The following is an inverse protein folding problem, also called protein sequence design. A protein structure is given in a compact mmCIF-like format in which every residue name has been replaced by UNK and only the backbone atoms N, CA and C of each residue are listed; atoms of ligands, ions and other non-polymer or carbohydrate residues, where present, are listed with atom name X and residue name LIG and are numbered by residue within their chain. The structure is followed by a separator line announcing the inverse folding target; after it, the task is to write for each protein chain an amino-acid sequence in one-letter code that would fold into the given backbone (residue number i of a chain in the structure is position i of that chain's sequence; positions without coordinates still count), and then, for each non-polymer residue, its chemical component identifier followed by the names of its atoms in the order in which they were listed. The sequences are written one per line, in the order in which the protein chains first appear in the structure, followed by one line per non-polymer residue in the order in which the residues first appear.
data_IF_399724250155
#
_entry.id   IF_399724250155
#
_cell.length_a   1.000
_cell.length_b   1.000
_cell.length_c   1.000
_cell.angle_alpha   90.00
_cell.angle_beta   90.00
_cell.angle_gamma   90.00
#
_symmetry.space_group_name_H-M   'P 1'
#
loop_
_entity.id
_entity.type
_entity.pdbx_description
1 polymer ?
#
# COMPACT_ATOMS: atom_id res chain seq x y z
N UNK A 1 -85.93 -5.38 -87.75
CA UNK A 1 -84.35 -5.64 -87.82
C UNK A 1 -83.98 -6.20 -86.52
N UNK A 2 -83.24 -7.54 -86.80
CA UNK A 2 -82.13 -7.80 -86.95
C UNK A 2 -80.55 -7.35 -86.14
N UNK A 3 -80.11 -7.92 -85.30
CA UNK A 3 -78.43 -8.07 -85.40
C UNK A 3 -78.35 -8.47 -83.70
N UNK A 4 -78.00 -9.95 -83.37
CA UNK A 4 -76.54 -10.48 -83.89
C UNK A 4 -75.64 -10.04 -82.69
N UNK A 5 -75.04 -10.29 -81.78
CA UNK A 5 -73.74 -11.51 -81.59
C UNK A 5 -72.41 -10.07 -81.39
N UNK A 6 -71.44 -10.29 -79.88
CA UNK A 6 -70.73 -11.55 -79.92
C UNK A 6 -69.86 -10.19 -79.78
N UNK A 7 -68.36 -10.49 -79.18
CA UNK A 7 -67.15 -9.91 -78.95
C UNK A 7 -66.82 -9.02 -78.11
N UNK A 8 -66.07 -8.26 -76.96
CA UNK A 8 -64.94 -9.32 -76.72
C UNK A 8 -63.94 -8.23 -75.49
N UNK A 9 -63.40 -9.71 -74.82
CA UNK A 9 -62.47 -9.44 -73.80
C UNK A 9 -61.77 -7.75 -74.16
N UNK A 10 -61.99 -7.25 -73.07
CA UNK A 10 -61.59 -5.52 -72.90
C UNK A 10 -60.85 -5.90 -71.87
N UNK A 11 -59.60 -6.20 -71.02
CA UNK A 11 -59.13 -6.05 -69.69
C UNK A 11 -59.20 -4.81 -69.12
N UNK A 12 -60.23 -4.74 -68.01
CA UNK A 12 -59.30 -3.76 -66.78
C UNK A 12 -59.15 -4.38 -65.69
N UNK A 13 -57.35 -4.20 -65.65
CA UNK A 13 -56.50 -4.67 -64.71
C UNK A 13 -57.13 -4.11 -63.35
N UNK A 14 -57.50 -5.39 -62.26
CA UNK A 14 -57.21 -4.94 -61.17
C UNK A 14 -56.38 -4.81 -60.76
N UNK A 15 -55.77 -3.44 -60.74
CA UNK A 15 -54.60 -3.37 -59.74
C UNK A 15 -53.93 -3.63 -58.53
N UNK A 16 -52.67 -4.10 -58.32
CA UNK A 16 -52.25 -4.09 -57.12
C UNK A 16 -52.60 -4.83 -55.99
N UNK A 17 -52.14 -5.72 -55.74
CA UNK A 17 -51.19 -6.45 -54.59
C UNK A 17 -51.61 -5.63 -53.22
N UNK A 18 -52.49 -6.00 -52.28
CA UNK A 18 -52.72 -5.71 -51.01
C UNK A 18 -51.30 -6.23 -50.49
N UNK A 19 -50.48 -5.57 -50.99
CA UNK A 19 -49.02 -5.76 -49.93
C UNK A 19 -48.84 -3.90 -49.23
N UNK A 20 -49.52 -3.72 -48.24
CA UNK A 20 -48.91 -2.95 -47.45
C UNK A 20 -49.91 -3.16 -45.75
N UNK A 21 -49.39 -4.76 -45.51
CA UNK A 21 -49.51 -4.90 -44.09
C UNK A 21 -48.17 -4.04 -43.69
N UNK A 22 -48.84 -2.31 -43.09
CA UNK A 22 -47.84 -1.71 -42.82
C UNK A 22 -46.81 -2.13 -41.79
N UNK A 23 -45.39 -1.84 -42.54
CA UNK A 23 -44.20 -2.72 -41.94
C UNK A 23 -44.22 -1.95 -40.70
N UNK A 24 -45.23 -1.77 -38.93
CA UNK A 24 -45.05 -1.86 -37.95
C UNK A 24 -43.55 -1.81 -37.77
N UNK A 25 -41.91 -1.19 -37.74
CA UNK A 25 -41.03 -1.86 -37.58
C UNK A 25 -41.01 -1.22 -35.72
N UNK A 26 -41.39 -3.11 -34.77
CA UNK A 26 -41.27 -2.85 -33.49
C UNK A 26 -40.08 -2.48 -33.36
N UNK A 27 -39.32 -1.52 -33.09
CA UNK A 27 -37.96 -1.22 -32.30
C UNK A 27 -37.62 -1.15 -30.94
N UNK A 28 -36.60 -1.61 -30.61
CA UNK A 28 -36.80 -1.36 -29.06
C UNK A 28 -35.28 -0.78 -29.07
N UNK A 29 -34.96 0.45 -27.87
CA UNK A 29 -33.37 0.78 -28.24
C UNK A 29 -33.60 1.38 -26.16
N UNK A 30 -32.28 0.42 -25.88
CA UNK A 30 -31.83 0.55 -24.37
C UNK A 30 -31.16 1.89 -23.94
N UNK A 31 -31.05 2.08 -22.70
CA UNK A 31 -30.50 3.45 -22.66
C UNK A 31 -29.32 2.88 -22.20
N UNK A 32 -28.34 4.00 -22.47
CA UNK A 32 -26.47 4.08 -21.93
C UNK A 32 -26.75 4.26 -20.53
N UNK A 33 -25.62 2.81 -20.46
CA UNK A 33 -25.12 2.92 -18.98
C UNK A 33 -23.77 3.15 -18.73
N UNK A 34 -23.89 4.49 -18.10
CA UNK A 34 -22.40 5.20 -17.88
C UNK A 34 -21.84 4.91 -16.65
N UNK A 35 -20.75 4.39 -16.75
CA UNK A 35 -20.09 4.72 -15.71
C UNK A 35 -18.49 5.35 -15.20
N UNK A 36 -17.78 5.72 -13.95
CA UNK A 36 -17.14 6.61 -13.61
C UNK A 36 -16.17 5.79 -13.46
N UNK A 37 -14.79 5.55 -13.30
CA UNK A 37 -13.61 5.39 -12.78
C UNK A 37 -12.34 5.92 -12.75
N UNK A 38 -12.30 5.96 -11.57
CA UNK A 38 -11.07 6.66 -10.69
C UNK A 38 -10.16 5.64 -9.87
N UNK A 39 -9.27 5.86 -10.24
CA UNK A 39 -7.53 5.20 -9.46
C UNK A 39 -7.99 5.98 -7.70
N UNK A 40 -8.12 4.63 -7.00
CA UNK A 40 -7.68 4.61 -5.72
C UNK A 40 -6.64 5.59 -5.03
N UNK A 41 -6.20 6.40 -3.98
CA UNK A 41 -5.43 6.73 -3.34
C UNK A 41 -4.79 5.44 -2.33
N UNK A 42 -3.61 5.51 -2.24
CA UNK A 42 -2.85 4.39 -1.38
C UNK A 42 -3.44 5.24 0.28
N UNK A 43 -2.76 5.99 0.62
CA UNK A 43 -2.42 6.36 1.68
C UNK A 43 -2.52 8.18 2.15
N UNK A 44 -3.73 8.86 3.05
CA UNK A 44 -3.20 10.35 3.28
C UNK A 44 -2.28 10.54 3.80
N UNK A 45 -1.98 9.62 5.00
CA UNK A 45 -0.40 10.29 5.25
C UNK A 45 0.35 9.22 5.78
N UNK A 46 1.65 9.04 5.54
CA UNK A 46 2.73 8.52 5.86
C UNK A 46 4.14 9.09 6.47
N UNK A 47 4.94 8.40 7.30
CA UNK A 47 5.87 9.03 8.35
C UNK A 47 7.30 8.17 9.28
N UNK A 48 7.62 8.10 9.31
CA UNK A 48 8.86 7.30 10.15
C UNK A 48 9.27 8.66 11.38
N UNK A 49 9.17 8.08 12.83
CA UNK A 49 9.68 8.65 13.63
C UNK A 49 9.90 8.00 15.04
N UNK A 50 10.95 8.73 16.41
CA UNK A 50 10.80 8.38 17.09
C UNK A 50 10.61 9.17 18.68
N UNK A 51 10.09 8.91 19.32
CA UNK A 51 10.22 9.83 20.82
C UNK A 51 10.94 10.53 21.11
N UNK A 52 11.08 12.07 21.34
CA UNK A 52 12.35 12.71 21.78
C UNK A 52 13.19 11.79 23.43
N UNK A 53 14.68 11.31 23.39
CA UNK A 53 15.13 10.71 23.80
C UNK A 53 15.88 11.62 24.96
N UNK A 54 15.63 11.65 26.37
CA UNK A 54 15.70 12.40 27.29
C UNK A 54 17.26 11.19 28.26
N UNK A 55 18.05 11.99 28.23
CA UNK A 55 18.95 11.13 29.74
C UNK A 55 18.77 11.28 30.96
N UNK A 56 18.97 10.63 31.74
CA UNK A 56 18.89 10.63 33.29
C UNK A 56 20.28 10.28 33.98
N UNK A 57 20.65 10.78 34.85
CA UNK A 57 21.74 10.64 35.71
C UNK A 57 22.16 9.71 35.72
N UNK A 58 21.72 8.70 35.89
CA UNK A 58 21.53 6.77 36.01
C UNK A 58 22.04 6.44 34.66
N UNK A 59 22.23 7.02 33.34
CA UNK A 59 22.52 6.73 32.21
C UNK A 59 21.64 5.88 31.24
N UNK A 60 20.24 5.88 32.04
CA UNK A 60 19.13 5.48 31.14
C UNK A 60 18.44 6.45 30.38
N UNK A 61 17.13 6.25 29.98
CA UNK A 61 16.78 7.09 29.01
C UNK A 61 14.99 6.87 29.11
N UNK A 62 14.37 8.13 29.26
CA UNK A 62 13.42 8.55 29.04
C UNK A 62 12.86 8.99 28.11
N UNK A 63 11.56 8.49 27.33
CA UNK A 63 11.13 9.26 26.07
C UNK A 63 9.73 10.23 26.73
N UNK A 64 9.94 11.43 25.73
CA UNK A 64 8.71 12.14 25.67
C UNK A 64 8.07 11.81 24.37
N UNK A 65 6.93 11.19 24.61
CA UNK A 65 5.44 10.62 23.74
C UNK A 65 5.43 11.91 22.76
N UNK A 66 4.84 13.47 23.54
CA UNK A 66 4.35 14.44 22.78
C UNK A 66 5.82 15.08 21.93
N UNK A 67 6.57 14.79 21.86
CA UNK A 67 7.69 15.25 21.06
C UNK A 67 8.56 14.27 19.98
N UNK A 68 7.87 14.50 18.88
CA UNK A 68 8.36 13.46 17.94
C UNK A 68 10.10 13.67 17.24
N UNK A 69 10.58 13.16 16.70
CA UNK A 69 11.88 13.39 15.90
C UNK A 69 12.50 12.53 14.95
N UNK A 70 13.12 12.92 14.11
CA UNK A 70 14.10 12.35 12.89
C UNK A 70 15.19 11.62 13.88
N UNK A 71 15.79 12.21 14.89
CA UNK A 71 17.10 11.49 15.43
C UNK A 71 16.81 11.80 16.91
N UNK A 72 17.81 10.65 17.33
CA UNK A 72 18.41 10.90 18.97
C UNK A 72 19.53 10.63 18.98
N UNK A 73 20.71 11.72 19.78
CA UNK A 73 22.05 10.69 20.23
C UNK A 73 21.83 10.22 21.63
N UNK A 74 22.64 8.87 21.43
CA UNK A 74 22.77 8.71 23.08
C UNK A 74 24.02 8.43 23.63
N UNK A 75 24.55 8.67 24.71
CA UNK A 75 25.66 8.00 25.81
C UNK A 75 25.59 6.72 25.99
N UNK A 76 25.98 5.44 26.20
CA UNK A 76 26.26 4.57 26.11
C UNK A 76 26.56 4.34 27.39
N UNK A 77 25.58 3.63 28.33
CA UNK A 77 26.21 2.74 29.99
C UNK A 77 25.90 1.40 29.92
N UNK A 78 27.31 0.75 29.79
CA UNK A 78 27.00 -0.93 30.16
C UNK A 78 26.03 -1.39 30.97
N UNK A 79 25.41 -2.42 30.63
CA UNK A 79 24.11 -2.63 31.18
C UNK A 79 22.82 -2.08 31.30
N UNK A 80 23.18 -0.50 31.11
CA UNK A 80 21.75 0.00 30.82
C UNK A 80 21.19 0.36 29.32
N UNK A 81 19.90 -0.34 29.22
CA UNK A 81 19.32 -0.33 28.04
C UNK A 81 18.95 1.06 27.77
N UNK A 82 18.67 1.25 26.43
CA UNK A 82 18.62 2.78 25.55
C UNK A 82 16.93 2.52 25.53
N UNK A 83 16.13 3.35 25.99
CA UNK A 83 14.50 3.43 25.25
C UNK A 83 15.32 4.13 24.22
N UNK A 84 14.19 3.22 22.98
CA UNK A 84 13.71 3.92 21.53
C UNK A 84 12.83 2.81 21.04
N UNK A 85 12.02 3.87 20.87
CA UNK A 85 11.02 3.84 19.75
C UNK A 85 10.52 4.37 18.33
N UNK A 86 11.11 3.90 17.20
CA UNK A 86 10.96 4.10 15.91
C UNK A 86 9.74 3.05 15.78
N UNK A 87 8.47 4.05 15.13
CA UNK A 87 7.73 4.07 15.06
C UNK A 87 7.05 4.51 13.55
N UNK A 88 6.84 3.29 12.63
CA UNK A 88 6.02 3.82 11.33
C UNK A 88 4.43 4.36 11.13
N UNK A 89 4.05 5.68 11.14
CA UNK A 89 2.62 5.48 11.06
C UNK A 89 1.92 5.88 9.52
N UNK A 90 1.22 4.97 9.53
CA UNK A 90 0.19 5.00 8.31
C UNK A 90 -1.05 5.49 8.34
N UNK A 91 -1.65 6.42 7.45
CA UNK A 91 -3.44 6.01 7.36
C UNK A 91 -3.69 5.97 6.14
N UNK A 92 -4.03 5.03 5.81
CA UNK A 92 -4.65 3.64 4.36
C UNK A 92 -5.77 4.84 4.06
N UNK A 93 -5.86 4.80 3.00
CA UNK A 93 -7.19 5.20 2.28
C UNK A 93 -8.15 4.01 1.98
N UNK A 94 -9.46 4.36 1.95
CA UNK A 94 -10.68 2.53 2.24
C UNK A 94 -10.04 2.50 1.06
N UNK A 95 -10.75 1.22 1.16
CA UNK A 95 -11.06 0.14 0.15
C UNK A 95 -9.34 -0.51 -0.54
N UNK A 96 -8.07 -0.09 0.41
CA UNK A 96 -6.76 -0.31 -0.42
C UNK A 96 -5.97 -1.17 0.54
N UNK A 97 -5.68 -2.07 0.58
CA UNK A 97 -4.65 -3.31 1.29
C UNK A 97 -2.68 -2.64 0.81
N UNK A 98 -2.24 -2.42 1.84
CA UNK A 98 -1.07 -2.06 1.41
C UNK A 98 0.44 -2.97 1.95
N UNK A 99 1.59 -2.91 1.62
CA UNK A 99 2.44 -3.53 2.15
C UNK A 99 3.61 -1.95 2.76
N UNK A 100 3.94 -2.38 4.12
CA UNK A 100 4.48 -1.15 4.78
C UNK A 100 5.91 -2.16 4.87
N UNK A 101 6.57 -1.25 4.11
CA UNK A 101 8.29 -2.15 4.21
C UNK A 101 8.82 -1.41 4.79
N UNK A 102 10.25 -1.79 5.98
CA UNK A 102 11.36 -1.23 6.91
C UNK A 102 12.33 -1.93 6.11
N UNK A 103 13.19 -0.84 5.81
CA UNK A 103 14.91 -1.14 5.86
C UNK A 103 15.73 -0.65 7.21
N UNK A 104 16.06 -1.58 7.24
CA UNK A 104 17.52 -1.09 8.72
C UNK A 104 18.68 -1.54 8.31
N UNK A 105 19.85 -0.67 8.35
CA UNK A 105 20.65 -0.87 8.63
C UNK A 105 21.33 -0.33 10.06
N UNK A 106 21.89 -1.67 10.62
CA UNK A 106 22.18 -1.79 12.14
C UNK A 106 23.72 -2.25 12.03
N UNK A 107 24.25 -1.37 12.29
CA UNK A 107 25.84 -0.88 12.08
C UNK A 107 26.12 -1.20 14.04
N UNK A 108 24.92 -1.09 14.77
CA UNK A 108 25.83 -1.05 16.45
C UNK A 108 26.98 -2.16 16.37
N UNK A 109 27.67 -1.25 17.44
CA UNK A 109 29.03 -2.01 17.61
C UNK A 109 28.75 -2.96 18.78
N UNK A 110 29.73 -4.22 19.38
CA UNK A 110 29.99 -4.75 19.78
C UNK A 110 29.29 -4.44 21.45
N UNK A 111 28.13 -5.68 21.95
CA UNK A 111 27.63 -4.83 23.06
C UNK A 111 26.18 -4.14 23.51
N UNK A 112 25.79 -3.87 21.71
CA UNK A 112 24.87 -3.58 21.62
C UNK A 112 23.78 -4.23 20.70
N UNK A 113 22.39 -4.43 21.13
CA UNK A 113 21.40 -5.07 20.19
C UNK A 113 20.08 -4.66 20.03
N UNK A 114 19.86 -4.43 18.81
CA UNK A 114 18.34 -4.03 18.63
C UNK A 114 17.79 -5.13 18.13
N UNK A 115 16.41 -5.72 18.65
CA UNK A 115 15.65 -6.26 18.13
C UNK A 115 14.22 -6.20 17.25
N UNK A 116 14.38 -6.46 16.10
CA UNK A 116 13.32 -6.40 15.37
C UNK A 116 11.80 -7.17 16.05
N UNK A 117 11.02 -5.74 16.23
CA UNK A 117 9.57 -6.84 16.71
C UNK A 117 9.04 -7.84 15.50
N UNK A 118 8.62 -8.99 15.51
CA UNK A 118 8.23 -9.89 15.30
C UNK A 118 6.59 -10.11 15.17
N UNK A 119 6.52 -9.43 16.29
CA UNK A 119 4.79 -10.08 16.51
C UNK A 119 4.16 -8.84 15.46
N UNK A 120 5.17 -7.39 15.23
CA UNK A 120 4.66 -6.35 13.78
C UNK A 120 5.32 -6.94 12.75
N UNK A 121 6.64 -7.32 12.00
CA UNK A 121 7.73 -7.22 10.94
C UNK A 121 7.33 -8.22 10.84
N UNK A 122 7.89 -9.32 9.76
CA UNK A 122 7.75 -10.52 8.87
C UNK A 122 9.43 -9.95 8.15
N UNK A 123 10.12 -10.94 8.91
CA UNK A 123 11.57 -10.64 7.36
C UNK A 123 10.77 -10.53 6.22
N UNK A 124 11.80 -10.18 5.01
CA UNK A 124 11.27 -10.21 3.92
C UNK A 124 12.53 -10.92 2.71
N UNK A 125 13.60 -11.59 3.90
CA UNK A 125 14.71 -12.60 4.01
C UNK A 125 15.35 -12.13 2.48
N UNK A 126 15.26 -10.82 1.97
CA UNK A 126 16.43 -10.23 1.09
C UNK A 126 16.91 -9.04 1.78
N UNK A 127 18.42 -8.83 1.14
CA UNK A 127 18.82 -6.98 1.12
C UNK A 127 18.40 -5.82 0.14
N UNK A 128 18.53 -4.71 0.47
CA UNK A 128 18.36 -3.87 -0.58
C UNK A 128 19.69 -3.07 -0.39
N UNK A 129 20.27 -2.79 -1.57
CA UNK A 129 21.23 -2.08 -1.83
C UNK A 129 20.71 -0.48 -2.41
N UNK A 130 20.88 0.59 -1.50
CA UNK A 130 20.58 2.01 -2.10
C UNK A 130 21.84 2.08 -3.19
N UNK A 131 21.37 3.65 -3.64
CA UNK A 131 22.39 4.49 -4.37
C UNK A 131 23.46 4.23 -3.86
N UNK A 132 24.02 4.80 -2.79
CA UNK A 132 25.37 4.81 -2.01
C UNK A 132 26.18 3.36 -1.52
N UNK A 133 25.37 2.21 -2.60
CA UNK A 133 25.96 0.96 -2.09
C UNK A 133 25.56 0.36 -0.36
N UNK A 134 24.93 1.13 0.46
CA UNK A 134 24.58 0.40 1.36
C UNK A 134 23.69 -0.48 1.83
N UNK A 135 23.99 -1.50 2.32
CA UNK A 135 23.06 -2.81 2.42
C UNK A 135 22.20 -2.70 3.34
N UNK A 136 21.12 -2.46 3.25
CA UNK A 136 19.76 -2.64 4.50
C UNK A 136 19.09 -4.38 4.25
N UNK A 137 18.51 -4.66 5.47
CA UNK A 137 17.60 -6.02 5.76
C UNK A 137 16.26 -5.28 5.74
N UNK A 138 15.83 -6.29 5.18
CA UNK A 138 14.33 -6.05 4.30
C UNK A 138 13.31 -6.42 5.57
N UNK A 139 12.21 -5.83 6.03
CA UNK A 139 10.74 -6.44 6.53
C UNK A 139 9.71 -5.87 6.21
N UNK A 140 8.56 -6.25 6.06
CA UNK A 140 7.46 -6.18 5.71
C UNK A 140 6.30 -6.59 6.87
N UNK A 141 5.09 -5.33 6.66
CA UNK A 141 3.94 -5.62 7.06
C UNK A 141 2.96 -5.58 6.11
N UNK A 142 2.12 -7.19 6.12
CA UNK A 142 0.59 -6.69 5.45
C UNK A 142 -0.22 -5.74 5.57
N UNK A 143 -0.68 -4.89 5.42
CA UNK A 143 -2.07 -4.13 5.77
C UNK A 143 -3.21 -4.45 5.18
N UNK A 144 -4.86 -5.11 5.86
CA UNK A 144 -5.72 -5.05 4.87
C UNK A 144 -6.18 -3.85 4.56
N UNK A 145 -7.28 -4.24 3.19
CA UNK A 145 -7.96 -2.86 3.07
C UNK A 145 -9.33 -2.77 4.19
N UNK A 146 -9.81 -1.50 4.49
CA UNK A 146 -11.04 -1.50 5.38
C UNK A 146 -12.04 -0.83 4.11
N UNK A 147 -13.21 -0.87 4.45
CA UNK A 147 -14.13 0.36 3.89
C UNK A 147 -14.06 1.52 4.32
N UNK A 148 -13.22 1.80 5.31
CA UNK A 148 -13.06 3.40 5.89
C UNK A 148 -11.51 3.45 6.12
N UNK A 149 -10.99 4.45 6.02
CA UNK A 149 -9.83 5.44 6.30
C UNK A 149 -8.89 4.35 7.58
N UNK A 150 -7.97 3.77 7.69
CA UNK A 150 -7.42 3.02 8.93
C UNK A 150 -6.34 3.81 9.13
N UNK A 151 -5.84 4.36 10.66
CA UNK A 151 -4.48 4.68 10.85
C UNK A 151 -4.30 3.73 12.16
N UNK A 152 -2.70 3.33 11.46
CA UNK A 152 -2.22 2.21 11.97
C UNK A 152 -0.62 2.73 12.64
N UNK A 153 0.17 2.66 13.49
CA UNK A 153 0.95 2.62 14.01
C UNK A 153 1.86 1.26 14.47
N UNK A 154 2.81 1.52 13.97
CA UNK A 154 3.77 -0.13 13.77
C UNK A 154 5.41 0.37 14.56
N UNK A 155 5.41 -0.39 15.73
CA UNK A 155 6.80 -0.40 16.57
C UNK A 155 7.69 -1.27 15.85
N UNK A 156 8.68 -0.87 16.10
CA UNK A 156 10.14 -1.17 14.93
C UNK A 156 10.57 -2.48 15.70
N UNK A 157 10.88 -1.97 16.50
CA UNK A 157 11.41 -2.47 18.38
C UNK A 157 10.82 -3.61 19.06
N UNK A 158 11.34 -5.10 19.31
CA UNK A 158 10.71 -5.39 20.53
C UNK A 158 11.39 -4.69 21.88
N UNK A 159 10.11 -4.33 22.75
CA UNK A 159 10.29 -3.30 23.86
C UNK A 159 10.57 -2.63 23.62
N UNK A 160 10.64 -1.72 22.99
CA UNK A 160 10.92 -0.15 22.35
C UNK A 160 12.29 0.06 23.13
N UNK A 161 13.85 -0.52 22.77
CA UNK A 161 14.82 -0.56 23.50
C UNK A 161 15.95 -1.07 22.71
N UNK A 162 17.13 -0.39 22.62
CA UNK A 162 18.12 -1.12 22.39
C UNK A 162 19.16 -1.84 23.88
N UNK A 163 19.31 -3.51 23.65
CA UNK A 163 19.74 -3.63 25.08
C UNK A 163 21.08 -3.54 24.99
N UNK A 164 21.74 -3.53 26.03
CA UNK A 164 23.08 -3.19 26.63
C UNK A 164 23.81 -4.46 27.32
N UNK A 165 24.87 -4.67 27.02
CA UNK A 165 25.58 -5.71 27.85
C UNK A 165 26.68 -5.39 28.52
N UNK A 166 27.31 -6.39 29.11
CA UNK A 166 27.65 -6.05 30.26
C UNK A 166 28.99 -5.41 29.87
N UNK A 167 29.63 -5.26 28.54
CA UNK A 167 30.77 -4.33 27.85
C UNK A 167 30.08 -3.78 26.70
N UNK A 168 30.87 -2.78 26.27
CA UNK A 168 30.57 -2.24 25.06
C UNK A 168 31.44 -1.67 24.45
N UNK A 169 31.56 -2.22 22.77
CA UNK A 169 32.98 -0.97 22.73
C UNK A 169 33.03 0.29 22.01
N UNK A 170 34.25 0.69 22.40
CA UNK A 170 34.69 2.42 21.77
C UNK A 170 33.83 3.28 21.03
N UNK A 171 33.61 2.52 20.39
CA UNK A 171 32.85 2.88 19.25
C UNK A 171 31.25 1.83 19.20
N UNK A 172 30.23 2.46 19.42
CA UNK A 172 29.19 1.77 19.54
C UNK A 172 28.08 1.91 18.18
N UNK A 173 28.87 2.59 17.24
CA UNK A 173 27.84 2.96 15.99
C UNK A 173 27.19 3.40 15.66
N UNK A 174 26.21 3.01 14.94
CA UNK A 174 24.37 3.53 14.80
C UNK A 174 23.65 2.31 13.88
N UNK A 175 22.52 2.66 14.46
CA UNK A 175 21.62 1.97 13.46
C UNK A 175 20.41 2.76 12.67
N UNK A 176 19.96 2.60 11.50
CA UNK A 176 19.15 3.72 10.94
C UNK A 176 18.17 2.35 10.33
N UNK A 177 16.97 3.74 10.11
CA UNK A 177 15.70 2.50 10.03
C UNK A 177 14.87 3.43 8.26
N UNK A 178 14.36 3.01 7.51
CA UNK A 178 13.74 3.42 6.37
C UNK A 178 12.24 2.80 6.40
N UNK A 179 11.58 3.42 5.93
CA UNK A 179 9.97 2.77 5.92
C UNK A 179 9.68 3.24 4.44
N UNK A 180 8.91 2.20 3.17
CA UNK A 180 8.33 2.05 2.34
C UNK A 180 6.68 1.72 2.35
N UNK A 181 5.91 2.20 1.29
CA UNK A 181 4.69 2.33 1.22
C UNK A 181 4.63 1.63 -0.13
N UNK A 182 3.70 0.24 -0.27
CA UNK A 182 3.28 0.18 -1.40
C UNK A 182 1.85 -0.33 -1.49
N UNK A 183 1.03 -0.56 -2.65
CA UNK A 183 -0.56 -1.01 -2.25
C UNK A 183 0.15 -2.72 -2.61
N UNK A 184 -1.00 -3.51 -1.59
CA UNK A 184 -0.55 -5.08 -1.70
C UNK A 184 -1.07 -5.96 -2.99
N UNK A 185 -2.70 -5.10 -3.67
CA UNK A 185 -3.45 -5.66 -4.70
C UNK A 185 -2.53 -5.50 -5.90
N UNK A 186 -2.33 -6.43 -6.65
CA UNK A 186 -1.37 -6.23 -7.80
C UNK A 186 -0.48 -7.27 -7.80
N UNK A 187 -0.18 -7.83 -6.79
CA UNK A 187 1.45 -8.61 -6.49
C UNK A 187 1.14 -9.59 -5.92
N UNK A 188 1.64 -10.59 -6.42
CA UNK A 188 1.94 -11.79 -5.69
C UNK A 188 2.01 -12.09 -4.08
N UNK A 189 2.87 -11.36 -3.67
CA UNK A 189 3.66 -11.34 -2.41
C UNK A 189 4.28 -9.89 -2.26
N UNK A 190 5.14 -9.96 -0.98
CA UNK A 190 5.91 -8.79 -0.64
C UNK A 190 7.35 -8.32 -1.29
N UNK A 191 7.45 -9.30 -1.56
CA UNK A 191 8.96 -9.43 -2.51
C UNK A 191 8.52 -8.84 -3.83
N UNK A 192 7.68 -9.76 -4.41
CA UNK A 192 7.09 -8.90 -6.03
C UNK A 192 6.69 -7.46 -5.20
N UNK A 193 6.56 -7.26 -4.73
CA UNK A 193 5.66 -5.78 -4.28
C UNK A 193 6.90 -4.74 -4.00
N UNK A 194 7.88 -5.44 -3.27
CA UNK A 194 9.05 -4.70 -3.07
C UNK A 194 9.78 -4.27 -4.84
N UNK A 195 10.09 -5.73 -5.19
CA UNK A 195 10.77 -5.29 -6.59
C UNK A 195 10.44 -4.62 -7.81
N UNK A 196 9.00 -4.82 -7.78
CA UNK A 196 8.15 -3.70 -8.63
C UNK A 196 8.15 -2.12 -8.52
N UNK A 197 8.46 -1.68 -7.17
CA UNK A 197 8.03 -0.67 -6.62
C UNK A 197 9.06 -0.08 -6.61
N UNK A 198 10.47 -0.60 -5.77
CA UNK A 198 11.26 -0.03 -5.11
C UNK A 198 12.48 -0.84 -5.41
N UNK A 199 12.97 -2.17 -5.35
CA UNK A 199 13.93 -2.83 -5.50
C UNK A 199 14.67 -2.74 -7.07
N UNK A 200 14.83 -2.09 -7.37
CA UNK A 200 15.21 -1.34 -8.71
C UNK A 200 16.49 -1.04 -8.59
#
# INVERSE_FOLDING_TARGET
MKKKLTTVLAIVLVVALSVAGTYAYLTAQTDTVTNTFTAAGLASSFSLDESKANQQPDGSYTLDVATRVQENQYSVVPKVNLAKDPTVHVTLEANVGAYVFLAVDDNLGDGLTATIDRGNWTALNTTYTDAQGVAWTMYYKQLEGSATPAQVDINVLTGQQIVVGDTVAEDCGNIVFNAYLTQSAGFTDALDAWNNSWGK
#
